data_IF_984558696363
#
_entry.id   IF_984558696363
#
_cell.length_a   1.000
_cell.length_b   1.000
_cell.length_c   1.000
_cell.angle_alpha   90.00
_cell.angle_beta   90.00
_cell.angle_gamma   90.00
#
_symmetry.space_group_name_H-M   'P 1'
#
loop_
_entity.id
_entity.type
_entity.pdbx_description
1 polymer ?
#
# COMPACT_ATOMS: atom_id res chain seq x y z
N UNK A 1 -17.28 -12.93 17.17
CA UNK A 1 -15.94 -11.80 17.29
C UNK A 1 -16.62 -10.99 17.17
N UNK A 2 -16.04 -9.96 17.83
CA UNK A 2 -16.01 -8.18 17.64
C UNK A 2 -15.27 -7.42 16.83
N UNK A 3 -15.65 -7.00 16.07
CA UNK A 3 -14.39 -6.59 14.91
C UNK A 3 -14.84 -4.98 14.74
N UNK A 4 -13.49 -3.95 15.43
CA UNK A 4 -13.97 -2.57 15.01
C UNK A 4 -12.91 -2.11 13.65
N UNK A 5 -13.97 -1.29 13.09
CA UNK A 5 -12.76 -0.93 11.58
C UNK A 5 -12.68 0.26 11.98
N UNK A 6 -11.18 0.80 11.96
CA UNK A 6 -10.75 2.43 11.53
C UNK A 6 -10.93 2.73 10.56
N UNK A 7 -11.53 4.06 10.57
CA UNK A 7 -11.34 5.39 8.95
C UNK A 7 -10.58 6.30 9.78
N UNK A 8 -10.17 6.82 8.76
CA UNK A 8 -9.21 8.15 9.33
C UNK A 8 -10.31 9.28 7.75
N UNK A 9 -11.25 10.49 8.36
CA UNK A 9 -11.69 11.00 7.50
C UNK A 9 -12.88 10.26 6.49
N UNK A 10 -13.29 10.70 5.25
CA UNK A 10 -14.05 9.72 4.10
C UNK A 10 -13.34 8.78 3.16
N UNK A 11 -12.05 8.60 3.53
CA UNK A 11 -11.13 7.81 3.00
C UNK A 11 -11.38 5.86 3.32
N UNK A 12 -12.62 5.47 2.87
CA UNK A 12 -12.93 4.25 3.05
C UNK A 12 -12.85 3.62 2.31
N UNK A 13 -12.46 3.44 1.31
CA UNK A 13 -12.57 2.79 -0.33
C UNK A 13 -11.52 1.59 -0.22
N UNK A 14 -10.27 1.57 0.51
CA UNK A 14 -8.89 0.49 0.66
C UNK A 14 -9.55 -0.35 1.31
N UNK A 15 -9.95 -0.15 2.58
CA UNK A 15 -10.90 -0.93 3.87
C UNK A 15 -12.02 -1.69 3.18
N UNK A 16 -12.60 -1.12 2.84
CA UNK A 16 -13.61 -1.27 2.31
C UNK A 16 -13.58 -2.59 1.58
N UNK A 17 -12.72 -2.41 0.39
CA UNK A 17 -12.63 -3.57 -0.63
C UNK A 17 -11.64 -4.18 -0.01
N UNK A 18 -10.57 -4.45 0.73
CA UNK A 18 -10.32 -5.40 1.40
C UNK A 18 -11.25 -6.25 2.31
N UNK A 19 -12.57 -5.64 2.72
CA UNK A 19 -13.39 -6.52 3.65
C UNK A 19 -14.38 -7.00 2.63
N UNK A 20 -14.70 -6.30 1.60
CA UNK A 20 -15.10 -7.64 0.26
C UNK A 20 -14.48 -8.69 -0.31
N UNK A 21 -13.44 -8.83 0.43
CA UNK A 21 -12.38 -10.09 -0.10
C UNK A 21 -12.10 -11.00 1.18
N UNK A 22 -12.92 -10.51 2.13
CA UNK A 22 -12.95 -11.72 3.21
C UNK A 22 -14.20 -12.13 3.80
N UNK A 23 -14.44 -12.79 4.13
CA UNK A 23 -15.35 -13.54 5.05
C UNK A 23 -15.70 -13.05 6.44
N UNK A 24 -16.64 -12.37 6.66
CA UNK A 24 -16.63 -11.73 8.07
C UNK A 24 -18.36 -12.38 8.59
N UNK A 25 -18.73 -13.33 8.13
CA UNK A 25 -20.19 -14.29 8.50
C UNK A 25 -20.05 -14.61 9.74
N UNK A 26 -20.97 -13.99 10.83
CA UNK A 26 -20.89 -14.62 12.45
C UNK A 26 -19.99 -13.52 13.07
N UNK A 27 -19.38 -12.48 12.61
CA UNK A 27 -18.71 -11.32 12.91
C UNK A 27 -19.84 -10.30 13.38
N UNK A 28 -19.32 -9.50 14.59
CA UNK A 28 -20.49 -8.03 14.96
C UNK A 28 -18.91 -7.17 14.61
N UNK A 29 -19.49 -6.02 13.65
CA UNK A 29 -18.83 -5.04 12.88
C UNK A 29 -19.30 -3.81 13.74
N UNK A 30 -18.08 -2.86 14.13
CA UNK A 30 -18.25 -1.84 14.62
C UNK A 30 -17.10 -1.23 13.51
N UNK A 31 -17.93 0.21 13.24
CA UNK A 31 -17.19 1.40 12.51
C UNK A 31 -16.60 2.50 13.25
N UNK A 32 -15.36 2.81 13.92
CA UNK A 32 -14.51 4.18 14.54
C UNK A 32 -14.11 5.02 13.35
N UNK A 33 -14.87 6.14 13.27
CA UNK A 33 -14.70 6.97 11.95
C UNK A 33 -13.71 8.46 12.97
N UNK A 34 -12.53 8.39 12.70
CA UNK A 34 -11.52 9.15 13.17
C UNK A 34 -11.72 10.40 12.07
N UNK A 35 -12.11 11.86 12.85
CA UNK A 35 -12.67 12.85 12.43
C UNK A 35 -12.46 14.17 12.80
N UNK A 36 -11.79 15.28 12.68
CA UNK A 36 -11.02 15.40 11.10
C UNK A 36 -9.63 14.33 10.94
N UNK A 37 -8.83 14.79 9.91
CA UNK A 37 -7.57 13.57 10.27
C UNK A 37 -6.41 14.29 11.06
N UNK A 38 -5.96 13.47 12.01
CA UNK A 38 -4.74 13.87 13.01
C UNK A 38 -3.99 14.31 12.48
N UNK A 39 -2.74 15.21 12.91
CA UNK A 39 -1.88 15.11 12.63
C UNK A 39 -0.84 14.30 12.96
N UNK A 40 -1.11 13.90 14.24
CA UNK A 40 0.06 12.79 14.89
C UNK A 40 -0.86 11.75 15.85
N UNK A 41 -0.17 10.53 16.14
CA UNK A 41 -1.59 9.45 16.41
C UNK A 41 -1.88 9.80 18.07
N UNK A 42 -0.54 10.84 18.54
CA UNK A 42 -1.19 10.68 19.87
C UNK A 42 -2.61 11.30 20.32
N UNK A 43 -3.12 12.20 19.12
CA UNK A 43 -4.36 12.81 19.21
C UNK A 43 -5.52 12.30 19.62
N UNK A 44 -5.53 10.66 18.61
CA UNK A 44 -6.15 10.14 18.64
C UNK A 44 -6.43 8.66 19.77
N UNK A 45 -4.89 8.46 20.20
CA UNK A 45 -4.69 6.86 21.02
C UNK A 45 -6.02 6.55 22.68
N UNK A 46 -5.62 7.82 23.14
CA UNK A 46 -6.46 8.24 24.09
C UNK A 46 -8.18 7.51 24.06
N UNK A 47 -8.76 8.02 22.86
CA UNK A 47 -10.31 8.03 22.44
C UNK A 47 -10.13 7.02 21.85
N UNK A 48 -9.34 5.90 21.26
CA UNK A 48 -9.08 4.49 20.86
C UNK A 48 -8.95 3.86 21.95
N UNK A 49 -8.49 3.95 23.19
CA UNK A 49 -8.41 3.09 24.18
C UNK A 49 -9.88 3.54 25.40
N UNK A 50 -10.39 4.38 24.94
CA UNK A 50 -11.62 4.81 25.63
C UNK A 50 -12.58 3.98 24.79
N UNK A 51 -12.17 3.94 23.50
CA UNK A 51 -13.55 3.20 22.74
C UNK A 51 -13.27 1.65 22.89
N UNK A 52 -12.36 1.33 22.95
CA UNK A 52 -12.24 -0.59 23.67
C UNK A 52 -12.55 -0.56 24.78
N UNK A 53 -12.62 0.20 25.67
CA UNK A 53 -12.63 -0.06 27.30
C UNK A 53 -14.53 0.24 26.77
N UNK A 54 -15.50 -0.31 26.46
CA UNK A 54 -16.82 -0.19 25.60
C UNK A 54 -17.19 -1.77 26.08
N UNK A 55 -18.56 -1.99 26.81
CA UNK A 55 -19.15 -3.07 27.45
C UNK A 55 -19.12 -4.33 26.16
N UNK A 56 -18.79 -3.78 24.87
CA UNK A 56 -18.22 -4.95 23.95
C UNK A 56 -16.70 -4.64 23.19
N UNK A 57 -15.86 -5.04 23.91
CA UNK A 57 -14.37 -4.60 23.10
C UNK A 57 -14.22 -5.20 22.15
N UNK A 58 -13.48 -5.12 21.19
CA UNK A 58 -13.10 -5.70 20.10
C UNK A 58 -12.14 -6.89 20.11
N UNK A 59 -12.45 -7.92 19.44
CA UNK A 59 -11.43 -9.29 19.45
C UNK A 59 -10.38 -8.63 18.42
N UNK A 60 -10.72 -7.73 17.11
CA UNK A 60 -9.94 -7.39 16.59
C UNK A 60 -10.30 -6.06 15.86
N UNK A 61 -8.39 -4.95 15.96
CA UNK A 61 -9.13 -3.55 15.56
C UNK A 61 -8.18 -3.87 14.15
N UNK A 62 -9.39 -3.02 13.05
CA UNK A 62 -8.32 -3.48 11.61
C UNK A 62 -8.31 -1.51 11.25
N UNK A 63 -7.23 -1.56 10.54
CA UNK A 63 -6.38 0.04 10.61
C UNK A 63 -6.36 -0.28 8.78
N UNK A 64 -6.25 1.39 8.35
CA UNK A 64 -6.13 1.23 6.52
C UNK A 64 -4.86 1.07 6.82
N UNK A 65 -4.80 1.04 5.47
CA UNK A 65 -3.42 0.54 4.83
C UNK A 65 -2.53 2.06 5.00
N UNK A 66 -1.11 1.88 4.99
CA UNK A 66 -0.34 2.90 5.33
C UNK A 66 0.58 3.53 6.35
N UNK A 67 1.44 4.32 6.75
CA UNK A 67 2.49 4.51 7.96
C UNK A 67 1.88 4.89 8.95
N UNK A 68 0.82 5.78 8.82
CA UNK A 68 -0.39 6.37 10.20
C UNK A 68 -1.39 4.90 10.13
N UNK A 69 -1.53 3.96 9.36
CA UNK A 69 -2.35 2.74 9.81
C UNK A 69 -1.71 2.04 10.70
N UNK A 70 -0.11 1.25 10.55
CA UNK A 70 0.81 0.58 10.98
C UNK A 70 1.42 1.68 12.27
N UNK A 71 1.56 2.45 12.42
CA UNK A 71 1.65 3.48 13.59
C UNK A 71 0.42 3.05 14.15
N UNK A 72 -0.64 3.79 14.25
CA UNK A 72 -1.97 3.50 15.28
C UNK A 72 -2.04 2.28 15.87
N UNK A 73 -2.20 1.24 14.78
CA UNK A 73 -2.24 -0.49 15.22
C UNK A 73 -1.27 -0.96 16.35
N UNK A 74 -0.26 -0.58 15.63
CA UNK A 74 1.26 -1.08 16.74
C UNK A 74 1.09 -0.26 18.19
N UNK A 75 0.18 1.07 18.02
CA UNK A 75 0.66 2.13 19.76
C UNK A 75 -0.75 1.37 20.30
N UNK A 76 -1.74 1.66 19.78
CA UNK A 76 -2.99 1.15 20.32
C UNK A 76 -2.72 -0.46 20.99
N UNK A 77 -1.87 -1.58 20.31
CA UNK A 77 -1.73 -2.83 20.94
C UNK A 77 -1.15 -2.71 21.84
N UNK A 78 -0.16 -2.10 22.06
CA UNK A 78 0.67 -1.87 23.38
C UNK A 78 0.58 -0.97 24.28
N UNK A 79 -0.50 -0.08 24.27
CA UNK A 79 -1.47 0.34 25.33
C UNK A 79 -2.52 -0.30 25.89
N UNK A 80 -2.94 -1.36 24.99
CA UNK A 80 -3.79 -2.34 25.26
C UNK A 80 -3.51 -3.54 26.15
N UNK A 81 -1.87 -4.04 26.15
CA UNK A 81 -1.29 -5.13 26.19
C UNK A 81 -1.87 -6.38 25.28
N UNK A 82 -2.71 -5.75 24.26
CA UNK A 82 -2.83 -6.50 22.74
C UNK A 82 -1.38 -7.06 21.94
N UNK A 83 -2.06 -7.55 20.59
CA UNK A 83 -0.78 -7.44 19.46
C UNK A 83 -1.10 -6.78 18.55
N UNK A 84 -0.48 -6.51 17.76
CA UNK A 84 -0.15 -5.77 16.41
C UNK A 84 0.63 -6.98 15.53
N UNK A 85 -0.12 -6.53 14.02
CA UNK A 85 0.51 -7.44 13.02
C UNK A 85 0.06 -5.73 11.88
N UNK A 86 1.19 -5.49 11.23
CA UNK A 86 1.14 -4.56 10.46
C UNK A 86 1.41 -5.30 8.84
N UNK A 87 0.69 -4.47 7.87
CA UNK A 87 0.84 -5.18 6.57
C UNK A 87 0.09 -6.44 6.12
N UNK A 88 -0.99 -6.77 6.62
CA UNK A 88 -1.33 -7.50 6.73
C UNK A 88 -2.31 -7.83 5.00
N UNK A 89 -1.97 -8.88 4.64
CA UNK A 89 -2.49 -9.12 3.17
C UNK A 89 -4.35 -9.97 3.47
N UNK A 90 -4.82 -10.54 4.58
CA UNK A 90 -5.78 -11.81 4.79
C UNK A 90 -5.72 -12.05 6.26
N UNK A 91 -6.96 -12.13 6.60
CA UNK A 91 -7.49 -12.21 7.93
C UNK A 91 -8.33 -13.57 8.06
N UNK A 92 -8.01 -14.76 8.38
CA UNK A 92 -9.22 -16.09 8.40
C UNK A 92 -9.53 -15.77 9.78
N UNK A 93 -11.05 -15.64 9.92
CA UNK A 93 -12.10 -15.89 11.08
C UNK A 93 -11.63 -17.20 11.91
N UNK A 94 -12.26 -17.84 11.22
CA UNK A 94 -12.06 -19.21 12.23
C UNK A 94 -10.92 -19.39 12.65
N UNK A 95 -9.71 -19.41 12.21
CA UNK A 95 -8.62 -19.44 13.57
C UNK A 95 -7.86 -18.44 13.90
N UNK A 96 -8.48 -17.38 13.70
CA UNK A 96 -7.72 -15.85 14.10
C UNK A 96 -6.19 -15.66 13.57
N UNK A 97 -6.19 -16.40 12.04
CA UNK A 97 -4.87 -15.98 11.31
C UNK A 97 -4.77 -15.21 10.71
N UNK A 98 -3.48 -14.46 9.94
CA UNK A 98 -3.07 -13.32 9.32
C UNK A 98 -2.22 -13.83 8.48
N UNK A 99 -2.37 -13.34 7.37
CA UNK A 99 -1.71 -13.36 6.33
C UNK A 99 -1.00 -12.12 5.81
N UNK A 100 0.51 -11.86 5.81
CA UNK A 100 1.24 -10.83 5.36
C UNK A 100 2.09 -11.08 4.68
N UNK A 101 3.00 -10.64 3.57
CA UNK A 101 4.19 -10.15 3.14
C UNK A 101 5.41 -10.43 4.10
N UNK A 102 6.88 -11.44 4.00
CA UNK A 102 7.19 -11.24 4.59
C UNK A 102 9.05 -11.41 4.07
N UNK A 103 9.82 -11.54 4.25
CA UNK A 103 11.46 -11.06 3.34
C UNK A 103 11.37 -10.09 2.33
N UNK A 104 10.68 -8.96 2.41
CA UNK A 104 11.17 -8.59 1.35
C UNK A 104 10.02 -9.26 0.41
N UNK A 105 9.00 -9.15 0.35
CA UNK A 105 8.14 -10.03 -0.04
C UNK A 105 8.48 -10.81 -0.87
N UNK A 106 9.06 -12.10 -0.73
CA UNK A 106 9.78 -13.05 -0.61
C UNK A 106 9.11 -14.46 -0.46
N UNK A 107 8.72 -13.89 0.67
CA UNK A 107 7.74 -14.84 1.37
C UNK A 107 6.15 -14.73 1.70
N UNK A 108 5.29 -15.53 2.05
CA UNK A 108 4.00 -15.16 2.77
C UNK A 108 4.15 -16.04 4.00
N UNK A 109 4.12 -15.36 5.25
CA UNK A 109 4.07 -15.59 6.71
C UNK A 109 2.51 -15.91 7.19
N UNK A 110 2.23 -16.71 7.63
CA UNK A 110 0.75 -17.41 8.53
C UNK A 110 1.07 -16.83 9.63
N UNK A 111 0.81 -15.91 10.99
CA UNK A 111 0.87 -15.54 12.08
C UNK A 111 -0.43 -16.15 12.93
N UNK A 112 -0.45 -16.50 14.15
CA UNK A 112 -1.36 -16.37 15.31
C UNK A 112 -0.66 -15.82 16.65
N UNK A 113 -1.77 -15.25 17.04
CA UNK A 113 -1.69 -14.74 18.51
C UNK A 113 -3.31 -15.05 19.42
N UNK A 114 -3.00 -15.09 20.38
CA UNK A 114 -3.82 -15.08 21.80
C UNK A 114 -4.16 -14.25 21.88
N UNK A 115 -3.38 -13.16 22.06
CA UNK A 115 -3.33 -11.62 22.68
C UNK A 115 -4.64 -10.99 21.80
N UNK A 116 -5.56 -10.19 23.05
CA UNK A 116 -6.54 -9.45 22.41
C UNK A 116 -6.34 -8.35 23.23
N UNK A 117 -6.89 -6.95 22.36
CA UNK A 117 -7.17 -6.98 21.00
C UNK A 117 -5.89 -7.10 19.90
N UNK A 118 -6.29 -7.53 19.09
CA UNK A 118 -5.28 -8.11 17.89
C UNK A 118 -5.38 -7.19 16.95
N UNK A 119 -4.26 -6.05 17.01
CA UNK A 119 -4.82 -4.38 16.08
C UNK A 119 -3.12 -4.74 14.85
N UNK A 120 -4.28 -4.75 13.86
CA UNK A 120 -4.19 -4.97 11.98
C UNK A 120 -4.51 -3.77 10.99
N UNK A 121 -2.99 -3.54 10.93
CA UNK A 121 -3.27 -2.66 9.59
C UNK A 121 -2.76 -3.16 8.20
N UNK A 122 -3.82 -2.73 7.00
CA UNK A 122 -4.15 -3.47 5.77
C UNK A 122 -2.39 -3.19 5.13
N UNK A 123 -2.50 -3.98 4.05
CA UNK A 123 -1.26 -4.13 2.93
C UNK A 123 -2.17 -3.52 1.98
N UNK A 124 -0.76 -2.29 1.22
CA UNK A 124 -2.48 -1.95 0.23
C UNK A 124 -2.40 -2.88 -0.85
N UNK A 125 -3.54 -2.75 -1.30
CA UNK A 125 -4.10 -4.10 -2.51
C UNK A 125 -4.22 -3.42 -3.82
N UNK A 126 -3.45 -4.22 -5.01
CA UNK A 126 -4.01 -3.79 -6.22
C UNK A 126 -5.41 -4.05 -6.61
N UNK A 127 -5.23 -2.73 -7.57
CA UNK A 127 -6.61 -2.66 -7.91
C UNK A 127 -7.94 -2.22 -7.02
N UNK A 128 -7.61 -2.08 -5.59
CA UNK A 128 -8.88 -1.73 -4.53
C UNK A 128 -9.98 -0.88 -5.31
N UNK A 129 -11.43 -0.81 -5.19
CA UNK A 129 -12.46 -0.80 -5.92
C UNK A 129 -12.45 0.43 -5.27
N UNK A 130 -12.30 1.70 -6.50
CA UNK A 130 -12.42 3.61 -5.47
C UNK A 130 -13.64 3.35 -5.13
N UNK A 131 -14.64 2.96 -5.46
CA UNK A 131 -16.12 2.95 -4.88
C UNK A 131 -16.80 1.82 -4.05
N UNK A 132 -15.46 1.20 -3.44
CA UNK A 132 -15.70 0.56 -2.18
C UNK A 132 -16.82 0.98 -1.34
N UNK A 133 -17.77 0.62 -0.54
CA UNK A 133 -18.51 1.27 0.68
C UNK A 133 -18.27 -0.01 1.79
N UNK A 134 -18.24 0.61 3.00
CA UNK A 134 -18.10 -0.10 4.13
C UNK A 134 -19.85 -0.68 4.23
N UNK A 135 -19.53 -2.01 4.60
CA UNK A 135 -20.98 -3.06 5.10
C UNK A 135 -21.83 -2.24 5.97
N UNK A 136 -23.19 -2.02 5.40
CA UNK A 136 -24.18 -1.27 6.08
C UNK A 136 -24.88 -2.50 7.73
N UNK A 137 -25.35 -0.82 8.47
CA UNK A 137 -26.14 -1.65 9.96
C UNK A 137 -24.73 -2.05 10.69
N UNK A 138 -23.36 -1.35 10.57
CA UNK A 138 -22.38 -1.13 11.45
C UNK A 138 -22.68 -0.10 12.70
N UNK A 139 -22.54 -0.33 14.32
CA UNK A 139 -22.21 0.38 15.01
C UNK A 139 -21.21 1.67 14.70
N UNK A 140 -21.68 2.71 14.68
CA UNK A 140 -20.69 3.74 14.56
C UNK A 140 -20.30 4.54 15.62
N UNK A 141 -19.01 4.83 15.60
CA UNK A 141 -18.52 5.72 16.68
C UNK A 141 -17.76 7.15 16.09
N UNK A 142 -17.78 8.07 16.38
CA UNK A 142 -17.18 9.41 15.86
C UNK A 142 -16.09 9.52 17.56
N UNK A 143 -14.51 9.50 16.62
CA UNK A 143 -13.20 9.79 17.27
C UNK A 143 -12.42 11.07 16.87
N UNK A 144 -13.15 12.17 17.60
CA UNK A 144 -12.81 13.02 17.40
C UNK A 144 -10.97 13.59 17.91
N UNK A 145 -10.05 13.49 17.04
CA UNK A 145 -8.66 14.06 17.66
C UNK A 145 -8.59 15.09 18.59
N UNK A 146 -7.78 14.88 19.95
CA UNK A 146 -7.68 15.35 20.25
C UNK A 146 -6.59 16.63 20.42
N UNK A 147 -6.01 17.16 21.55
CA UNK A 147 -5.06 18.61 21.62
C UNK A 147 -3.85 18.54 20.85
N UNK A 148 -3.18 18.80 20.15
CA UNK A 148 -1.67 18.91 19.49
C UNK A 148 -0.71 18.30 21.16
N UNK A 149 -0.12 17.38 21.13
CA UNK A 149 1.02 17.13 22.05
C UNK A 149 2.22 18.16 22.49
N UNK A 150 2.35 18.52 23.70
CA UNK A 150 3.38 19.47 23.92
C UNK A 150 4.66 19.91 23.03
N UNK A 151 5.15 18.19 23.02
CA UNK A 151 6.60 18.42 22.15
C UNK A 151 6.35 19.01 20.53
N UNK A 152 5.42 18.57 19.83
CA UNK A 152 5.21 19.21 18.65
C UNK A 152 4.98 20.60 19.02
N UNK A 153 6.57 21.31 18.15
CA UNK A 153 6.78 22.67 18.13
C UNK A 153 5.74 23.06 16.67
N UNK A 154 5.36 22.93 15.93
CA UNK A 154 5.23 23.59 14.93
C UNK A 154 4.58 22.14 13.70
N UNK A 155 3.68 22.54 13.20
CA UNK A 155 3.20 22.24 11.80
C UNK A 155 2.96 22.50 10.77
N UNK A 156 3.72 22.40 9.83
CA UNK A 156 3.01 23.17 8.31
C UNK A 156 2.88 22.19 7.26
N UNK A 157 1.71 22.93 6.96
CA UNK A 157 1.14 22.37 5.98
C UNK A 157 1.91 22.24 4.68
N UNK A 158 2.41 21.69 3.74
CA UNK A 158 2.95 21.10 2.88
C UNK A 158 1.67 21.68 1.32
N UNK A 159 1.04 22.50 0.87
CA UNK A 159 0.12 22.67 0.56
C UNK A 159 -0.30 22.65 -1.16
N UNK A 160 1.19 21.44 -1.49
CA UNK A 160 1.45 21.27 -3.12
C UNK A 160 1.53 19.30 -2.68
N UNK A 161 1.20 19.21 -1.26
CA UNK A 161 1.49 17.59 -1.62
C UNK A 161 -0.12 17.21 -1.97
N UNK A 162 0.02 17.62 -3.03
CA UNK A 162 -0.98 16.71 -4.04
C UNK A 162 -0.65 15.01 -3.79
N UNK A 163 -2.03 14.66 -3.77
CA UNK A 163 -1.62 12.92 -3.86
C UNK A 163 -0.75 12.66 -4.51
N UNK A 164 0.29 11.28 -3.68
CA UNK A 164 0.94 10.73 -4.57
C UNK A 164 0.67 9.93 -5.64
N UNK A 165 1.46 10.39 -6.82
CA UNK A 165 0.87 10.16 -8.16
C UNK A 165 0.85 8.33 -8.20
N UNK A 166 1.92 8.15 -7.87
CA UNK A 166 2.44 6.97 -7.32
C UNK A 166 1.82 5.74 -7.07
N UNK A 167 1.66 6.63 -5.96
CA UNK A 167 0.62 5.64 -4.96
C UNK A 167 -0.40 5.08 -5.60
N UNK A 168 -1.16 6.17 -6.47
CA UNK A 168 -2.68 5.90 -6.84
C UNK A 168 -2.37 5.94 -8.49
N UNK A 169 -1.68 5.27 -8.97
CA UNK A 169 -1.07 5.22 -10.50
C UNK A 169 -1.98 3.35 -10.81
N UNK A 170 -2.83 3.71 -11.62
CA UNK A 170 -3.61 2.64 -11.97
C UNK A 170 -1.91 1.68 -12.92
N UNK A 171 -1.04 2.07 -13.54
CA UNK A 171 0.09 1.69 -14.83
C UNK A 171 1.10 2.49 -13.80
N UNK A 172 2.34 1.65 -13.37
CA UNK A 172 3.58 2.23 -13.59
C UNK A 172 4.41 1.88 -14.58
N UNK A 173 5.51 2.70 -14.87
CA UNK A 173 6.94 2.43 -15.61
C UNK A 173 8.09 2.54 -14.80
N UNK A 174 8.52 1.52 -14.18
CA UNK A 174 9.49 1.11 -13.39
C UNK A 174 10.98 1.23 -14.04
N UNK A 175 11.65 2.26 -13.71
CA UNK A 175 13.05 2.13 -14.91
C UNK A 175 14.18 1.78 -14.03
N UNK A 176 15.22 0.88 -14.27
CA UNK A 176 16.14 0.34 -13.42
C UNK A 176 17.42 0.67 -13.99
N UNK A 177 18.83 0.88 -13.50
CA UNK A 177 19.84 1.05 -14.25
C UNK A 177 20.29 1.20 -15.48
N UNK A 178 19.98 -0.27 -16.12
CA UNK A 178 19.85 -0.17 -17.79
C UNK A 178 18.66 0.39 -18.78
N UNK A 179 18.17 1.35 -18.03
CA UNK A 179 17.41 1.93 -18.75
C UNK A 179 17.55 3.46 -18.93
N UNK A 180 18.65 3.52 -19.10
CA UNK A 180 19.45 4.85 -19.50
C UNK A 180 18.72 5.19 -20.64
N UNK A 181 18.27 5.89 -20.54
CA UNK A 181 17.52 7.64 -21.36
C UNK A 181 17.53 8.45 -21.33
N UNK A 182 17.56 9.80 -22.18
CA UNK A 182 16.88 10.78 -22.09
C UNK A 182 15.53 10.76 -20.92
N UNK A 183 15.94 11.54 -19.85
CA UNK A 183 14.47 11.67 -18.67
C UNK A 183 13.18 12.05 -19.55
N UNK A 184 13.62 12.92 -20.94
CA UNK A 184 12.27 13.38 -21.34
C UNK A 184 11.53 12.29 -22.36
N UNK A 185 12.18 11.39 -23.21
CA UNK A 185 12.14 10.29 -23.76
C UNK A 185 11.06 9.13 -22.84
N UNK A 186 11.66 8.98 -21.66
CA UNK A 186 10.89 7.91 -20.83
C UNK A 186 9.89 8.62 -20.30
N UNK A 187 9.74 9.86 -20.44
CA UNK A 187 8.52 10.64 -19.53
C UNK A 187 7.27 10.90 -20.90
N UNK A 188 7.70 10.69 -22.02
CA UNK A 188 6.73 10.78 -23.13
C UNK A 188 5.91 9.05 -23.45
N UNK A 189 7.25 8.06 -23.70
CA UNK A 189 6.65 6.80 -23.45
C UNK A 189 5.66 6.26 -22.08
N UNK A 190 6.03 6.91 -21.13
CA UNK A 190 5.34 6.71 -19.68
C UNK A 190 3.50 7.57 -20.06
N UNK A 191 3.70 8.64 -20.41
CA UNK A 191 2.94 9.05 -20.66
C UNK A 191 1.50 9.08 -22.01
N UNK A 192 2.41 8.04 -22.94
CA UNK A 192 1.44 7.40 -24.23
C UNK A 192 1.13 6.21 -23.35
N UNK A 193 1.87 5.76 -22.37
CA UNK A 193 0.96 4.37 -21.72
C UNK A 193 0.23 4.70 -20.97
N UNK A 194 -0.07 5.58 -20.27
CA UNK A 194 -0.84 6.28 -19.23
C UNK A 194 -0.44 5.88 -18.09
N UNK A 195 0.83 5.79 -17.87
CA UNK A 195 1.60 4.92 -16.50
C UNK A 195 2.42 6.54 -15.54
N UNK A 196 2.38 6.46 -14.61
CA UNK A 196 3.93 7.18 -13.72
C UNK A 196 5.04 6.74 -13.76
N UNK A 197 5.72 7.28 -13.75
CA UNK A 197 7.37 7.37 -13.94
C UNK A 197 8.06 6.87 -12.27
N UNK A 198 8.29 5.88 -11.91
CA UNK A 198 9.47 5.32 -10.71
C UNK A 198 10.87 5.28 -11.31
N UNK A 199 11.83 4.80 -10.11
CA UNK A 199 13.49 4.66 -10.73
C UNK A 199 13.53 3.34 -9.52
N UNK A 200 14.78 2.59 -9.64
CA UNK A 200 14.88 1.52 -8.97
C UNK A 200 16.05 2.29 -8.19
N UNK A 201 16.05 2.13 -6.42
CA UNK A 201 17.56 2.94 -5.62
C UNK A 201 18.80 2.99 -6.92
N UNK A 202 18.75 2.22 -7.45
CA UNK A 202 20.42 2.50 -8.38
C UNK A 202 19.95 3.18 -9.60
N UNK A 203 19.16 3.11 -9.60
CA UNK A 203 19.00 4.45 -10.77
C UNK A 203 19.27 6.00 -10.42
N UNK A 204 18.55 6.47 -8.68
CA UNK A 204 18.61 7.43 -8.52
C UNK A 204 19.92 7.29 -7.88
N UNK A 205 20.24 7.11 -7.17
CA UNK A 205 22.45 6.96 -6.90
C UNK A 205 23.35 7.18 -7.86
N UNK A 206 22.45 6.90 -8.89
CA UNK A 206 23.09 7.78 -10.22
C UNK A 206 22.90 9.29 -10.56
N UNK A 207 21.93 9.40 -10.23
CA UNK A 207 21.59 10.86 -10.34
C UNK A 207 20.81 11.38 -11.33
N UNK A 208 20.46 12.27 -11.74
CA UNK A 208 19.64 12.61 -12.95
C UNK A 208 18.33 12.49 -12.58
N UNK A 209 17.52 12.15 -11.74
CA UNK A 209 16.09 11.71 -11.47
C UNK A 209 15.43 12.09 -10.24
N UNK A 210 14.50 12.23 -9.98
CA UNK A 210 13.50 12.59 -8.74
C UNK A 210 14.16 11.16 -7.88
N UNK A 211 14.62 11.66 -6.47
CA UNK A 211 15.11 10.87 -5.74
C UNK A 211 13.29 10.30 -4.39
N UNK A 212 12.46 11.20 -4.77
CA UNK A 212 11.31 11.03 -4.22
C UNK A 212 10.43 10.08 -4.79
N UNK A 213 10.76 9.64 -5.59
CA UNK A 213 10.21 8.30 -7.10
C UNK A 213 11.23 7.56 -6.69
N UNK A 214 11.33 7.14 -5.86
CA UNK A 214 12.36 5.66 -5.67
C UNK A 214 10.93 4.53 -5.44
N UNK A 215 11.45 3.32 -5.85
CA UNK A 215 10.26 2.57 -5.78
C UNK A 215 11.44 1.33 -4.85
N UNK A 216 10.63 0.61 -4.02
CA UNK A 216 11.40 -0.34 -3.20
C UNK A 216 11.04 -0.25 -2.08
N UNK A 217 12.00 -1.20 -1.36
CA UNK A 217 11.72 -1.26 0.24
C UNK A 217 12.22 0.23 1.21
N UNK A 218 12.83 0.84 0.72
CA UNK A 218 13.36 2.08 1.01
C UNK A 218 12.53 3.42 0.09
N UNK A 219 11.85 2.91 -0.31
CA UNK A 219 10.71 4.10 -1.02
C UNK A 219 9.10 3.79 -1.37
N UNK A 220 8.41 3.99 -2.34
CA UNK A 220 7.13 3.97 -2.07
C UNK A 220 7.01 2.16 -2.56
N UNK A 221 6.32 1.70 -2.06
CA UNK A 221 5.76 0.32 -2.06
C UNK A 221 4.57 0.52 -2.56
N UNK A 222 4.04 0.25 -3.84
CA UNK A 222 3.02 -0.10 -5.03
C UNK A 222 1.93 -0.91 -5.49
N UNK A 223 1.44 -1.03 -5.92
CA UNK A 223 -0.20 -1.43 -6.55
C UNK A 223 -0.68 -1.24 -7.39
N UNK A 224 -0.11 -0.99 -8.37
CA UNK A 224 -1.28 -0.70 -9.77
C UNK A 224 -1.86 -2.07 -10.21
N UNK A 225 -2.46 -1.79 -11.08
CA UNK A 225 -2.90 -2.53 -12.07
C UNK A 225 -1.98 -3.36 -12.54
N UNK A 226 -0.93 -2.30 -13.34
CA UNK A 226 0.69 -3.10 -14.21
C UNK A 226 1.32 -2.73 -13.91
N UNK A 227 2.66 -3.14 -13.63
CA UNK A 227 3.58 -2.29 -13.74
C UNK A 227 4.70 -3.13 -14.83
N UNK A 228 5.32 -2.35 -15.15
CA UNK A 228 6.07 -1.91 -16.45
C UNK A 228 8.03 -1.77 -16.02
N UNK A 229 8.36 -2.83 -15.87
CA UNK A 229 9.90 -2.83 -15.09
C UNK A 229 10.58 -2.94 -16.07
N UNK A 230 11.55 -2.06 -16.55
CA UNK A 230 12.52 -2.15 -17.85
C UNK A 230 14.13 -1.56 -17.24
N UNK A 231 15.36 -2.40 -17.49
CA UNK A 231 16.63 -2.20 -17.53
C UNK A 231 16.56 -2.40 -15.94
N UNK A 232 16.27 -3.12 -14.83
CA UNK A 232 16.79 -3.39 -13.83
C UNK A 232 16.82 -4.79 -13.73
N UNK A 233 17.88 -5.18 -12.65
CA UNK A 233 18.37 -6.44 -12.28
C UNK A 233 17.25 -7.60 -11.49
N UNK A 234 16.23 -6.36 -11.28
CA UNK A 234 15.38 -7.73 -10.57
C UNK A 234 16.03 -7.97 -8.40
N UNK A 235 16.64 -6.70 -8.14
CA UNK A 235 17.31 -7.15 -6.67
C UNK A 235 16.04 -7.17 -5.55
N UNK A 236 15.71 -7.69 -4.70
CA UNK A 236 14.62 -7.93 -3.81
C UNK A 236 13.96 -7.00 -3.20
N UNK A 237 15.35 -5.78 -3.11
CA UNK A 237 14.91 -4.41 -2.68
C UNK A 237 13.80 -3.93 -3.68
N UNK A 238 14.13 -3.98 -5.07
CA UNK A 238 13.19 -3.06 -6.06
C UNK A 238 11.79 -4.00 -6.27
N UNK A 239 11.60 -5.30 -5.66
CA UNK A 239 10.78 -6.37 -6.19
C UNK A 239 10.06 -6.54 -5.17
N UNK A 240 10.06 -5.70 -3.90
CA UNK A 240 9.57 -5.66 -2.72
C UNK A 240 8.49 -4.18 -3.43
N UNK A 241 9.10 -3.55 -3.45
CA UNK A 241 8.47 -2.66 -4.03
C UNK A 241 6.88 -2.37 -5.03
N UNK A 242 7.03 -3.42 -5.88
CA UNK A 242 6.12 -3.97 -7.26
C UNK A 242 5.35 -5.23 -6.87
N UNK A 243 6.17 -6.12 -6.05
CA UNK A 243 5.07 -7.07 -6.11
C UNK A 243 3.62 -7.07 -5.79
N UNK A 244 2.88 -6.13 -5.05
CA UNK A 244 1.66 -5.82 -5.34
C UNK A 244 0.92 -5.62 -5.86
N UNK A 245 1.48 -5.30 -7.39
CA UNK A 245 0.81 -5.35 -8.41
C UNK A 245 -0.04 -6.46 -9.12
N UNK A 246 -1.02 -6.14 -9.75
CA UNK A 246 -2.16 -7.48 -10.33
C UNK A 246 -1.36 -8.04 -11.57
N UNK A 247 -0.21 -7.43 -12.16
CA UNK A 247 0.88 -7.79 -13.80
C UNK A 247 1.92 -6.94 -13.63
N UNK A 248 2.92 -7.50 -13.50
CA UNK A 248 4.37 -7.42 -13.85
C UNK A 248 4.82 -7.54 -15.11
N UNK A 249 5.04 -7.12 -15.98
CA UNK A 249 5.96 -7.01 -17.22
C UNK A 249 7.67 -6.66 -16.73
N UNK A 250 7.91 -7.30 -17.28
CA UNK A 250 9.89 -7.19 -16.96
C UNK A 250 10.39 -7.02 -18.47
N UNK A 251 11.16 -6.00 -18.92
CA UNK A 251 12.08 -5.74 -19.89
C UNK A 251 13.30 -5.32 -19.77
N UNK A 252 14.58 -6.33 -20.32
CA UNK A 252 15.74 -6.63 -20.25
C UNK A 252 16.26 -7.33 -20.91
N UNK A 253 17.73 -7.16 -21.77
CA UNK A 253 18.51 -7.55 -22.75
C UNK A 253 19.36 -8.85 -21.97
N UNK A 254 19.38 -8.27 -20.77
CA UNK A 254 20.18 -9.50 -20.09
C UNK A 254 19.47 -10.77 -19.70
N UNK A 255 18.96 -11.94 -20.55
CA UNK A 255 18.08 -13.07 -20.27
C UNK A 255 18.29 -13.63 -18.97
N UNK A 256 19.13 -13.12 -18.05
CA UNK A 256 20.21 -13.74 -16.82
C UNK A 256 19.30 -12.95 -15.93
N UNK A 257 18.76 -12.58 -15.99
CA UNK A 257 18.38 -11.42 -14.99
C UNK A 257 17.17 -11.65 -14.38
N UNK A 258 17.69 -11.27 -12.96
CA UNK A 258 16.51 -11.56 -11.32
C UNK A 258 15.68 -11.33 -11.88
N UNK A 259 14.63 -10.65 -12.44
CA UNK A 259 13.88 -9.80 -12.59
C UNK A 259 12.76 -10.55 -13.27
N UNK A 260 13.06 -11.50 -14.00
CA UNK A 260 12.16 -12.26 -14.44
C UNK A 260 11.90 -13.62 -13.73
N UNK A 261 11.86 -13.73 -12.63
CA UNK A 261 11.74 -14.52 -12.30
C UNK A 261 10.51 -14.28 -10.93
N UNK A 262 10.59 -13.11 -10.95
CA UNK A 262 9.08 -12.17 -10.24
C UNK A 262 8.55 -11.15 -11.21
N UNK A 263 8.83 -11.39 -12.44
CA UNK A 263 7.41 -11.48 -13.44
C UNK A 263 6.97 -12.10 -13.99
N UNK A 264 5.13 -11.53 -14.38
CA UNK A 264 4.03 -12.41 -14.94
C UNK A 264 4.23 -12.85 -15.93
N UNK A 265 5.12 -11.88 -16.82
CA UNK A 265 5.68 -11.57 -18.59
C UNK A 265 6.77 -11.29 -18.68
N UNK A 266 8.30 -11.82 -19.12
CA UNK A 266 9.11 -11.59 -18.94
C UNK A 266 10.00 -11.16 -20.99
N UNK A 267 10.13 -10.07 -21.46
CA UNK A 267 10.98 -10.16 -22.96
C UNK A 267 12.10 -9.46 -22.60
N UNK A 268 12.89 -10.52 -23.04
CA UNK A 268 14.06 -10.21 -23.46
C UNK A 268 14.54 -9.57 -24.68
N UNK A 269 14.66 -7.99 -24.70
CA UNK A 269 14.89 -7.36 -25.68
C UNK A 269 15.20 -5.63 -25.22
N UNK A 270 15.67 -5.17 -26.23
CA UNK A 270 15.95 -3.47 -25.79
C UNK A 270 14.60 -3.03 -25.72
N UNK A 271 14.80 -2.30 -23.85
CA UNK A 271 13.47 -1.69 -23.48
C UNK A 271 12.57 -0.63 -24.71
N UNK A 272 13.35 -0.26 -25.07
CA UNK A 272 12.68 1.06 -26.05
C UNK A 272 12.21 0.86 -27.15
N UNK A 273 12.88 -0.30 -27.83
CA UNK A 273 11.41 -1.18 -28.88
C UNK A 273 10.65 -1.76 -27.99
N UNK A 274 10.59 -2.60 -27.42
CA UNK A 274 9.12 -2.70 -26.76
C UNK A 274 8.67 -1.68 -26.58
N UNK A 275 8.78 -1.10 -25.52
CA UNK A 275 7.50 0.14 -25.03
C UNK A 275 7.62 0.92 -26.20
N UNK A 276 8.05 1.27 -27.44
CA UNK A 276 7.61 1.71 -28.49
C UNK A 276 6.54 0.71 -29.30
N UNK A 277 6.48 -0.16 -29.62
CA UNK A 277 5.87 -1.12 -30.09
C UNK A 277 4.34 -1.41 -28.86
N UNK A 278 4.67 -1.61 -27.87
CA UNK A 278 3.58 -1.49 -27.40
C UNK A 278 2.70 -0.09 -26.96
N UNK A 279 3.77 1.23 -27.26
CA UNK A 279 2.48 2.09 -27.30
C UNK A 279 1.45 1.67 -28.63
N UNK A 280 2.01 1.48 -29.55
CA UNK A 280 1.75 1.42 -31.04
C UNK A 280 0.34 0.15 -30.91
N UNK A 281 0.71 -0.65 -30.34
CA UNK A 281 -0.36 -1.24 -30.26
C UNK A 281 -1.42 -1.02 -29.34
N UNK A 282 -1.52 -0.38 -28.37
CA UNK A 282 -2.28 -0.07 -27.47
C UNK A 282 -3.45 1.24 -28.15
N UNK A 283 -2.84 1.96 -29.10
CA UNK A 283 -3.31 2.51 -29.50
C UNK A 283 -4.16 2.28 -30.91
N UNK A 284 -3.64 1.08 -31.51
CA UNK A 284 -4.87 0.25 -32.26
C UNK A 284 -6.05 -0.38 -31.67
N UNK A 285 -5.82 -0.46 -30.60
CA UNK A 285 -6.60 -1.66 -30.24
C UNK A 285 -8.14 -0.68 -29.65
N UNK A 286 -7.68 0.96 -29.34
CA UNK A 286 -8.98 1.70 -29.02
C UNK A 286 -9.48 1.99 -30.25
N UNK A 287 -8.94 2.08 -31.23
CA UNK A 287 -9.62 2.38 -32.92
C UNK A 287 -11.00 1.54 -33.09
#
# INVERSE_FOLDING_TARGET
>A
MNIAIVTINQENAAIASWLAAQDFSGCTLAHWQIEPQPVVAEQVLDALVEAEDSETPADVVLFPPGTFGDELSTRLAWRLHGASICQVTSLDIPTVSVRKSHWGNALTATLQTEKRPLCLSLARQAGAAKNATLPSGMQQLNIVPGALPDWLVSTEDLKNVTRDPLAEARRVLVVGQGGEADNQEIAMLAEKLGAEVGYSRARVMNGGVDAEKVIGISGHLLAPEVCIVVGASGAAALMAGVRNSKFVVAINHDASAAVFSQADVGVVDDWKVVLEALVTNIHADCQ
#
